data_IF_731197486689
#
_entry.id   IF_731197486689
#
_cell.length_a   1.000
_cell.length_b   1.000
_cell.length_c   1.000
_cell.angle_alpha   90.00
_cell.angle_beta   90.00
_cell.angle_gamma   90.00
#
_symmetry.space_group_name_H-M   'P 1'
#
loop_
_entity.id
_entity.type
_entity.pdbx_description
1 polymer ?
#
# COMPACT_ATOMS: atom_id res chain seq x y z
N UNK A 1 15.66 0.34 32.66
CA UNK A 1 14.61 0.09 32.58
C UNK A 1 14.09 -0.57 31.54
N UNK A 2 15.12 -1.52 30.87
CA UNK A 2 13.93 -2.90 30.56
C UNK A 2 14.10 -3.14 29.27
N UNK A 3 15.16 -3.43 28.18
CA UNK A 3 14.90 -3.74 26.76
C UNK A 3 14.26 -5.22 26.41
N UNK A 4 13.76 -5.92 27.65
CA UNK A 4 12.34 -6.55 27.74
C UNK A 4 11.75 -6.53 27.36
N UNK A 5 10.91 -5.21 28.21
CA UNK A 5 9.66 -4.22 28.04
C UNK A 5 9.50 -3.72 26.73
N UNK A 6 10.47 -3.65 26.25
CA UNK A 6 10.14 -3.26 24.34
C UNK A 6 10.03 -4.39 23.97
N UNK A 7 10.60 -5.63 23.54
CA UNK A 7 10.42 -6.85 23.24
C UNK A 7 9.41 -7.36 23.19
N UNK A 8 8.88 -7.45 24.70
CA UNK A 8 7.71 -8.05 25.26
C UNK A 8 6.29 -7.27 24.27
N UNK A 9 6.42 -6.35 24.50
CA UNK A 9 5.44 -4.77 23.84
C UNK A 9 5.55 -5.04 22.37
N UNK A 10 6.64 -5.53 21.97
CA UNK A 10 6.76 -5.62 19.86
C UNK A 10 6.14 -6.54 19.56
N UNK A 11 6.28 -7.71 20.35
CA UNK A 11 5.88 -9.21 20.16
C UNK A 11 4.69 -9.13 20.59
N UNK A 12 4.23 -8.56 21.32
CA UNK A 12 2.48 -8.60 21.79
C UNK A 12 2.06 -7.95 20.60
N UNK A 13 2.17 -6.69 20.01
CA UNK A 13 1.76 -5.82 19.09
C UNK A 13 1.80 -6.66 17.65
N UNK A 14 3.06 -7.70 17.58
CA UNK A 14 3.37 -8.00 16.06
C UNK A 14 1.70 -9.67 15.67
N UNK A 15 1.60 -9.97 17.18
CA UNK A 15 0.72 -11.29 17.47
C UNK A 15 -0.60 -10.24 17.99
N UNK A 16 -0.53 -8.88 18.01
CA UNK A 16 -2.04 -8.53 17.83
C UNK A 16 -2.98 -8.47 17.05
N UNK A 17 -4.11 -8.92 16.65
CA UNK A 17 -5.01 -9.17 15.74
C UNK A 17 -5.21 -7.67 15.31
N UNK A 18 -4.64 -6.42 16.05
CA UNK A 18 -4.80 -5.24 15.99
C UNK A 18 -3.93 -4.79 14.29
N UNK A 19 -2.76 -5.06 15.29
CA UNK A 19 -1.59 -4.98 14.30
C UNK A 19 -1.63 -4.87 12.96
N UNK A 20 -1.91 -5.89 12.40
CA UNK A 20 -2.42 -7.15 11.05
C UNK A 20 -3.81 -6.44 10.42
N UNK A 21 -4.82 -5.98 11.12
CA UNK A 21 -5.81 -5.25 10.86
C UNK A 21 -5.67 -4.03 10.15
N UNK A 22 -4.49 -2.73 11.02
CA UNK A 22 -4.22 -1.46 11.23
C UNK A 22 -3.21 -1.33 10.16
N UNK A 23 -2.10 -1.84 10.18
CA UNK A 23 -1.55 -1.90 9.19
C UNK A 23 -0.87 -2.78 8.29
N UNK A 24 -1.88 -3.54 7.83
CA UNK A 24 -1.47 -4.56 6.29
C UNK A 24 -2.65 -4.42 5.88
N UNK A 25 -4.21 -4.34 6.03
CA UNK A 25 -5.41 -4.66 5.79
C UNK A 25 -6.08 -3.35 5.99
N UNK A 26 -5.46 -2.25 6.83
CA UNK A 26 -6.27 -1.07 6.35
C UNK A 26 -7.95 -1.08 6.78
N UNK A 27 -8.73 -2.05 7.97
CA UNK A 27 -9.80 -2.12 8.44
C UNK A 27 -9.41 -2.00 9.69
N UNK A 28 -10.14 -0.96 10.20
CA UNK A 28 -10.36 -0.66 12.02
C UNK A 28 -10.76 -1.25 12.66
N UNK A 29 -9.96 -1.55 14.04
CA UNK A 29 -10.29 -2.30 14.61
C UNK A 29 -12.08 -2.33 14.89
N UNK A 30 -12.82 -3.64 14.82
CA UNK A 30 -14.20 -3.64 15.76
C UNK A 30 -13.89 -3.32 16.94
N UNK A 31 -14.90 -2.16 17.43
CA UNK A 31 -14.65 -1.82 19.03
C UNK A 31 -13.86 -0.94 19.18
N UNK A 32 -14.21 0.76 19.52
CA UNK A 32 -13.74 2.00 19.82
C UNK A 32 -12.33 1.68 20.66
N UNK A 33 -11.10 2.13 20.39
CA UNK A 33 -9.75 2.00 21.25
C UNK A 33 -9.47 3.79 21.47
N UNK A 34 -8.62 3.32 22.68
CA UNK A 34 -7.62 4.55 22.76
C UNK A 34 -6.70 5.14 21.94
N UNK A 35 -6.45 6.08 22.00
CA UNK A 35 -5.35 6.59 20.61
C UNK A 35 -3.64 6.43 21.61
N UNK A 36 -3.41 6.03 20.61
CA UNK A 36 -1.93 5.58 20.93
C UNK A 36 -1.36 6.97 21.07
N UNK A 37 0.23 6.13 21.84
CA UNK A 37 1.33 7.35 21.85
C UNK A 37 1.65 8.20 20.88
N UNK A 38 2.10 7.75 20.14
CA UNK A 38 2.20 8.27 19.10
C UNK A 38 1.31 9.47 18.45
N UNK A 39 0.12 8.62 18.20
CA UNK A 39 -1.24 9.59 17.70
C UNK A 39 -1.53 10.74 18.37
N UNK A 40 -1.09 11.00 20.01
CA UNK A 40 -1.47 11.86 20.55
C UNK A 40 -0.21 12.98 20.67
N UNK A 41 1.38 12.24 20.54
CA UNK A 41 2.51 12.50 19.86
C UNK A 41 2.76 13.84 19.15
N UNK A 42 2.11 13.44 18.00
CA UNK A 42 2.21 13.84 16.55
C UNK A 42 0.95 14.11 16.08
N UNK A 43 0.05 15.22 17.48
CA UNK A 43 -1.14 15.57 16.32
C UNK A 43 -1.13 16.62 15.49
N UNK A 44 -2.32 16.84 14.37
CA UNK A 44 -2.05 17.90 13.39
C UNK A 44 -3.05 18.68 13.63
N UNK A 45 -2.94 20.21 13.64
CA UNK A 45 -3.58 21.29 13.74
C UNK A 45 -4.96 21.60 12.13
N UNK A 46 -5.76 21.64 12.58
CA UNK A 46 -6.21 22.30 11.31
C UNK A 46 -6.51 23.52 11.10
N UNK A 47 -6.48 24.43 11.94
CA UNK A 47 -6.57 26.31 12.26
C UNK A 47 -4.99 26.87 12.39
N UNK A 48 -4.12 25.84 12.50
CA UNK A 48 -2.81 26.04 12.82
C UNK A 48 -2.06 25.72 11.44
N UNK A 49 -1.75 26.57 10.46
CA UNK A 49 -0.33 26.06 9.56
C UNK A 49 0.98 25.46 10.60
N UNK A 50 1.24 24.33 10.10
CA UNK A 50 2.50 23.50 10.74
C UNK A 50 3.56 23.60 9.51
N UNK A 51 4.75 24.06 10.33
CA UNK A 51 6.27 24.32 10.19
C UNK A 51 6.68 23.25 8.59
N UNK A 52 6.47 23.69 7.12
CA UNK A 52 6.86 22.79 6.34
C UNK A 52 8.23 23.47 5.99
N UNK A 53 9.13 23.08 4.87
CA UNK A 53 10.32 23.29 4.02
C UNK A 53 10.03 23.49 2.87
N UNK A 54 9.01 24.56 2.46
CA UNK A 54 8.46 24.66 1.14
C UNK A 54 7.63 24.97 0.92
N UNK A 55 6.73 24.40 -0.30
CA UNK A 55 5.41 24.78 -0.55
C UNK A 55 4.68 23.37 0.06
N UNK A 56 3.81 23.28 -0.17
CA UNK A 56 2.55 22.20 -0.01
C UNK A 56 2.33 20.66 -0.93
N UNK A 57 2.75 20.00 -0.56
CA UNK A 57 2.75 18.76 -1.77
C UNK A 57 1.74 17.93 -1.96
N UNK A 58 1.37 17.61 -2.89
CA UNK A 58 0.22 16.46 -2.95
C UNK A 58 0.20 15.19 -2.96
N UNK A 59 2.34 15.16 -2.50
CA UNK A 59 2.80 13.60 -2.94
C UNK A 59 2.51 12.35 -4.14
N UNK A 60 1.46 13.07 -5.43
CA UNK A 60 1.20 12.01 -6.58
C UNK A 60 0.31 11.20 -5.42
N UNK A 61 -0.74 11.76 -4.70
CA UNK A 61 -1.65 10.91 -4.70
C UNK A 61 -2.85 11.59 -4.34
N UNK A 62 -3.36 12.36 -5.56
CA UNK A 62 -4.27 13.40 -5.72
C UNK A 62 -4.84 12.42 -7.17
N UNK A 63 -6.19 12.44 -7.11
CA UNK A 63 -6.72 11.36 -8.66
C UNK A 63 -7.37 12.85 -9.21
N UNK A 64 -8.50 13.56 -8.28
CA UNK A 64 -9.28 14.63 -8.78
C UNK A 64 -8.88 15.92 -7.96
N UNK A 65 -9.43 16.84 -8.56
CA UNK A 65 -8.85 18.06 -7.97
C UNK A 65 -10.10 19.48 -8.54
N UNK A 66 -10.85 19.69 -7.93
CA UNK A 66 -11.57 21.19 -8.42
C UNK A 66 -11.87 21.92 -6.87
N UNK A 67 -13.00 22.83 -7.48
CA UNK A 67 -13.11 23.81 -6.02
C UNK A 67 -14.11 22.98 -5.08
N UNK A 68 -15.05 22.34 -5.71
CA UNK A 68 -16.13 21.11 -5.12
C UNK A 68 -15.17 20.35 -4.23
N UNK A 69 -14.46 19.72 -4.99
CA UNK A 69 -14.00 18.60 -4.19
C UNK A 69 -12.32 17.85 -4.46
N UNK A 70 -11.75 16.93 -3.54
CA UNK A 70 -10.45 16.66 -3.62
C UNK A 70 -10.43 14.76 -3.76
N UNK A 71 -9.98 14.40 -4.35
CA UNK A 71 -10.31 12.75 -4.13
C UNK A 71 -8.72 12.29 -4.05
N UNK A 72 -8.10 11.45 -3.13
CA UNK A 72 -7.10 11.25 -2.65
C UNK A 72 -6.97 9.80 -2.77
N UNK A 73 -6.26 9.11 -3.09
CA UNK A 73 -5.96 7.44 -3.18
C UNK A 73 -5.12 7.49 -1.85
N UNK A 74 -5.84 5.69 -1.13
CA UNK A 74 -5.02 5.55 0.21
C UNK A 74 -4.09 5.04 -0.51
N UNK A 75 -3.05 5.07 1.13
CA UNK A 75 -1.68 4.65 1.17
C UNK A 75 -1.10 2.76 0.54
N UNK A 76 -2.35 2.04 0.24
CA UNK A 76 -2.35 0.78 -0.37
C UNK A 76 -2.35 0.82 -1.61
N UNK A 77 -2.28 1.63 -1.94
CA UNK A 77 -2.26 2.03 -3.54
C UNK A 77 -0.56 2.41 -4.01
N UNK A 78 0.34 2.59 -2.86
CA UNK A 78 1.55 2.83 -3.53
C UNK A 78 2.17 1.53 -3.66
N UNK A 79 1.58 0.42 -2.81
CA UNK A 79 2.20 -0.79 -2.49
C UNK A 79 1.46 -1.90 -3.16
N UNK A 80 0.83 -1.83 -4.13
CA UNK A 80 -0.34 -2.72 -4.89
C UNK A 80 0.68 -3.54 -5.34
N UNK A 81 0.16 -4.71 -5.28
CA UNK A 81 1.23 -5.81 -6.15
C UNK A 81 2.21 -6.58 -5.70
N UNK A 82 2.89 -5.19 -4.71
CA UNK A 82 4.39 -5.95 -3.98
C UNK A 82 4.13 -6.94 -3.23
N UNK A 83 2.84 -6.77 -2.80
CA UNK A 83 2.39 -7.52 -1.40
C UNK A 83 2.48 -9.27 -1.88
N UNK A 84 1.53 -9.02 -3.27
CA UNK A 84 1.31 -10.34 -3.92
C UNK A 84 2.59 -11.05 -4.22
N UNK A 85 3.41 -10.07 -4.97
CA UNK A 85 5.02 -10.61 -5.37
C UNK A 85 5.85 -11.55 -3.86
N UNK A 86 5.82 -10.54 -2.64
CA UNK A 86 6.44 -11.06 -1.70
C UNK A 86 5.69 -12.63 -1.10
N UNK A 87 4.86 -12.91 -1.04
CA UNK A 87 3.84 -14.03 -0.68
C UNK A 87 3.86 -15.04 -1.88
N UNK A 88 3.75 -14.73 -2.95
CA UNK A 88 4.46 -15.66 -3.77
C UNK A 88 5.67 -16.65 -3.72
N UNK A 89 6.98 -15.92 -3.77
CA UNK A 89 7.76 -15.88 -3.49
C UNK A 89 8.39 -16.48 -2.38
N UNK A 90 7.56 -16.26 -0.97
CA UNK A 90 7.40 -17.19 -0.03
C UNK A 90 6.91 -18.12 -0.31
N UNK A 91 5.62 -18.17 -0.84
CA UNK A 91 4.54 -19.62 -1.07
C UNK A 91 5.46 -21.17 -1.50
N UNK A 92 6.12 -20.65 -2.92
CA UNK A 92 6.48 -21.27 -3.69
C UNK A 92 7.37 -22.33 -2.94
N UNK A 93 8.88 -22.08 -2.46
CA UNK A 93 9.53 -23.27 -1.47
C UNK A 93 9.04 -24.20 -0.80
N UNK A 94 7.65 -23.64 0.27
CA UNK A 94 6.65 -24.20 1.39
C UNK A 94 6.01 -24.84 0.47
N UNK A 95 5.23 -24.73 -0.76
CA UNK A 95 4.46 -25.39 -1.21
C UNK A 95 5.63 -26.82 -2.13
N UNK A 96 6.62 -26.51 -2.73
CA UNK A 96 7.22 -27.13 -3.21
C UNK A 96 7.98 -28.42 -2.05
N UNK A 97 8.63 -27.78 -0.73
CA UNK A 97 9.05 -28.58 0.18
C UNK A 97 8.12 -29.38 0.86
N UNK A 98 6.61 -28.98 0.98
CA UNK A 98 5.89 -29.74 1.65
C UNK A 98 5.30 -30.89 0.75
N UNK A 99 4.46 -30.36 -0.35
CA UNK A 99 3.75 -31.39 -1.23
C UNK A 99 4.95 -31.84 -2.21
N UNK A 100 6.00 -31.76 -2.57
CA UNK A 100 6.45 -32.69 -3.60
C UNK A 100 7.26 -33.77 -2.60
N UNK A 101 7.65 -33.57 -1.03
CA UNK A 101 8.25 -34.60 -0.44
C UNK A 101 7.08 -35.61 -0.70
N UNK A 102 5.82 -35.51 -0.26
CA UNK A 102 4.63 -35.86 0.08
C UNK A 102 4.34 -37.07 -1.30
N UNK A 103 4.11 -35.86 -2.19
CA UNK A 103 3.98 -36.58 -3.74
C UNK A 103 4.88 -37.72 -4.24
N UNK A 104 6.58 -37.46 -3.93
CA UNK A 104 7.46 -38.34 -4.21
C UNK A 104 7.20 -39.59 -3.09
N UNK A 105 6.99 -39.51 -2.15
CA UNK A 105 6.89 -40.66 -1.05
C UNK A 105 5.95 -41.28 -1.45
N UNK A 106 4.54 -40.96 -2.08
CA UNK A 106 3.25 -41.73 -2.38
C UNK A 106 3.44 -42.54 -3.75
N UNK A 107 4.52 -41.92 -4.65
CA UNK A 107 4.69 -42.26 -5.67
C UNK A 107 5.49 -43.66 -5.90
N UNK A 108 6.63 -43.28 -4.77
CA UNK A 108 7.71 -44.42 -4.62
C UNK A 108 7.72 -45.46 -3.38
N UNK A 109 6.66 -45.78 -2.86
CA UNK A 109 6.35 -46.09 -1.75
C UNK A 109 6.90 -47.59 -1.46
N UNK A 110 6.95 -47.93 -2.51
CA UNK A 110 7.61 -49.54 -2.55
C UNK A 110 9.29 -49.47 -3.27
N UNK A 111 9.69 -48.57 -3.62
CA UNK A 111 11.21 -48.43 -3.45
C UNK A 111 11.76 -47.41 -2.40
N UNK A 112 11.48 -47.19 -1.29
CA UNK A 112 11.64 -46.30 -0.15
C UNK A 112 12.35 -47.58 0.98
N UNK A 113 13.56 -47.22 0.94
CA UNK A 113 14.19 -48.11 2.39
C UNK A 113 13.43 -48.14 3.57
N UNK A 114 13.88 -46.42 3.56
CA UNK A 114 13.06 -46.06 5.26
C UNK A 114 11.73 -45.58 5.20
N UNK A 115 11.02 -46.19 4.92
CA UNK A 115 9.68 -45.72 4.90
C UNK A 115 8.95 -45.11 6.22
N UNK A 116 8.89 -45.57 7.48
CA UNK A 116 8.42 -44.96 8.26
C UNK A 116 8.87 -43.41 8.73
N UNK A 117 9.89 -43.17 7.99
CA UNK A 117 11.02 -41.77 8.29
C UNK A 117 10.17 -40.93 7.24
N UNK A 118 10.30 -41.46 6.30
CA UNK A 118 10.15 -40.35 4.92
C UNK A 118 8.14 -40.05 5.09
N UNK A 119 7.40 -41.57 5.25
CA UNK A 119 6.27 -40.86 6.22
C UNK A 119 5.96 -40.17 7.17
N UNK A 120 6.88 -39.83 8.26
CA UNK A 120 7.04 -38.71 9.28
C UNK A 120 7.30 -37.59 8.93
N UNK A 121 7.85 -37.40 8.13
CA UNK A 121 9.05 -35.93 7.18
C UNK A 121 7.82 -35.92 6.05
N UNK A 122 6.94 -36.40 5.96
CA UNK A 122 5.98 -36.11 4.89
C UNK A 122 4.66 -35.74 6.01
N UNK A 123 4.54 -36.48 6.67
CA UNK A 123 3.18 -36.08 7.56
C UNK A 123 3.37 -34.43 8.40
N UNK A 124 4.82 -34.40 9.22
CA UNK A 124 5.50 -33.54 9.68
C UNK A 124 5.39 -31.90 8.54
N UNK A 125 5.32 -32.08 7.68
CA UNK A 125 5.91 -31.35 6.55
C UNK A 125 4.81 -30.57 5.95
N UNK A 126 3.69 -31.51 5.64
CA UNK A 126 1.90 -30.98 5.51
C UNK A 126 1.41 -30.34 6.72
N UNK A 127 1.45 -30.92 7.90
CA UNK A 127 0.87 -30.47 9.38
C UNK A 127 1.18 -28.68 9.37
N UNK A 128 2.36 -28.38 9.36
CA UNK A 128 3.24 -27.30 9.54
C UNK A 128 3.73 -26.52 8.23
N UNK A 129 3.44 -27.29 7.02
CA UNK A 129 3.09 -26.44 5.51
C UNK A 129 2.02 -25.56 5.23
N UNK A 130 0.83 -26.63 5.50
CA UNK A 130 -0.82 -26.38 5.03
C UNK A 130 -1.23 -25.19 5.23
N UNK A 131 -1.30 -24.68 7.13
CA UNK A 131 -1.45 -23.90 7.54
C UNK A 131 -0.58 -22.62 6.81
N UNK A 132 0.90 -22.89 6.73
CA UNK A 132 1.83 -21.62 6.67
C UNK A 132 1.04 -21.31 5.14
N UNK A 133 0.74 -22.07 4.35
CA UNK A 133 0.37 -21.84 2.66
C UNK A 133 -0.60 -21.37 2.86
N UNK A 134 -1.86 -21.70 3.53
CA UNK A 134 -3.14 -20.72 3.73
C UNK A 134 -3.47 -19.64 4.48
N UNK A 135 -2.45 -19.15 5.67
CA UNK A 135 -2.36 -17.96 5.71
C UNK A 135 -1.32 -17.07 5.13
N UNK A 136 -0.20 -17.89 4.19
CA UNK A 136 -0.14 -16.87 3.19
C UNK A 136 -1.06 -16.73 1.86
N UNK A 137 -1.63 -17.55 1.62
CA UNK A 137 -3.03 -17.63 0.67
C UNK A 137 -3.88 -16.11 0.93
N UNK A 138 -3.88 -16.30 2.39
CA UNK A 138 -5.11 -15.11 2.78
C UNK A 138 -4.53 -14.01 2.49
N UNK A 139 -3.05 -13.56 2.73
CA UNK A 139 -2.54 -12.57 3.13
C UNK A 139 -2.05 -11.82 1.27
N UNK A 140 -1.97 -12.71 0.55
CA UNK A 140 -1.89 -12.70 -1.10
C UNK A 140 -3.19 -12.09 -1.94
N UNK A 141 -4.07 -13.03 -1.08
CA UNK A 141 -5.93 -12.41 -1.64
C UNK A 141 -5.97 -11.22 -1.15
N UNK A 142 -5.71 -10.83 0.15
CA UNK A 142 -5.84 -9.26 0.43
C UNK A 142 -5.22 -8.52 -0.38
N UNK A 143 -3.97 -8.43 -0.68
CA UNK A 143 -2.97 -7.71 -1.62
C UNK A 143 -3.54 -7.65 -3.07
N UNK A 144 -3.99 -8.85 -3.69
CA UNK A 144 -4.16 -9.05 -5.10
C UNK A 144 -5.74 -9.12 -5.47
N UNK A 145 -6.52 -9.56 -4.69
CA UNK A 145 -7.98 -9.44 -5.08
C UNK A 145 -8.44 -7.78 -4.29
N UNK A 146 -8.07 -6.65 -3.84
CA UNK A 146 -8.37 -5.94 -3.24
C UNK A 146 -9.27 -5.16 -4.38
N UNK A 147 -9.78 -3.84 -4.33
CA UNK A 147 -9.39 -2.97 -4.94
C UNK A 147 -8.54 -2.19 -5.52
N UNK A 148 -8.89 -1.35 -7.09
CA UNK A 148 -7.43 -0.89 -7.21
C UNK A 148 -6.84 0.20 -6.53
N UNK A 149 -7.74 1.12 -5.48
CA UNK A 149 -6.94 1.44 -4.74
C UNK A 149 -8.62 2.04 -3.75
N UNK A 150 -8.70 2.44 -2.61
CA UNK A 150 -10.00 2.97 -1.49
C UNK A 150 -9.39 4.74 -1.89
N UNK A 151 -10.53 4.95 -2.59
CA UNK A 151 -10.82 6.67 -2.57
C UNK A 151 -11.15 7.07 -1.44
N UNK A 152 -10.48 8.65 -0.84
CA UNK A 152 -11.00 9.31 -0.29
C UNK A 152 -11.50 10.86 -0.88
N UNK A 153 -12.39 11.08 -0.82
CA UNK A 153 -13.04 12.35 -0.84
C UNK A 153 -13.54 13.11 0.05
N UNK A 154 -12.48 14.31 -0.44
CA UNK A 154 -12.50 15.47 0.65
C UNK A 154 -13.75 16.76 -0.52
N UNK A 155 -14.99 16.75 -0.02
CA UNK A 155 -15.78 17.21 -0.40
C UNK A 155 -15.79 18.85 0.40
N UNK A 156 -15.73 20.57 -0.20
CA UNK A 156 -15.06 21.33 1.08
C UNK A 156 -16.83 21.89 0.73
N UNK A 157 -17.99 21.65 -0.15
CA UNK A 157 -18.74 22.64 0.08
C UNK A 157 -19.85 22.33 0.87
N UNK A 158 -19.58 20.73 1.91
CA UNK A 158 -20.25 20.40 2.59
C UNK A 158 -19.04 20.21 3.58
N UNK A 159 -18.03 20.27 3.67
CA UNK A 159 -17.06 20.07 4.78
C UNK A 159 -17.09 18.49 5.22
N UNK A 160 -17.45 17.46 4.29
CA UNK A 160 -17.60 16.32 4.62
C UNK A 160 -15.70 15.26 3.80
N UNK A 161 -15.24 14.41 4.94
CA UNK A 161 -14.87 13.12 4.03
C UNK A 161 -15.90 12.11 3.98
N UNK A 162 -15.61 11.79 2.78
CA UNK A 162 -16.50 10.49 2.47
C UNK A 162 -14.64 9.39 2.19
N UNK A 163 -14.99 8.25 2.71
CA UNK A 163 -14.10 7.15 3.16
C UNK A 163 -14.56 5.89 2.13
N UNK A 164 -14.24 5.11 1.29
CA UNK A 164 -14.33 3.70 0.78
C UNK A 164 -13.68 3.27 1.73
N UNK A 165 -15.04 1.94 1.85
CA UNK A 165 -14.83 0.32 2.08
C UNK A 165 -14.85 -0.27 1.18
N UNK A 166 -15.99 -0.13 0.65
CA UNK A 166 -16.25 -1.63 -0.48
C UNK A 166 -17.48 -1.04 -0.95
N UNK A 167 -17.75 -1.24 -2.14
CA UNK A 167 -19.15 -1.31 -3.18
C UNK A 167 -20.44 -1.56 -2.80
N UNK A 168 -20.58 -2.89 -1.68
CA UNK A 168 -21.44 -2.87 -0.96
C UNK A 168 -22.28 -1.85 -0.20
N UNK A 169 -23.44 -2.16 0.32
CA UNK A 169 -24.24 -1.30 1.11
C UNK A 169 -23.81 -0.94 2.67
N UNK A 170 -23.74 0.48 2.90
CA UNK A 170 -22.71 0.74 4.17
C UNK A 170 -20.81 1.28 4.00
N UNK A 171 -21.14 0.57 2.50
CA UNK A 171 -19.49 0.48 2.22
C UNK A 171 -18.74 2.07 2.22
N UNK A 172 -19.69 2.86 2.93
CA UNK A 172 -18.99 4.61 2.79
C UNK A 172 -18.79 4.92 4.01
N UNK A 173 -18.31 5.52 4.76
CA UNK A 173 -18.41 6.46 5.69
C UNK A 173 -18.18 7.65 5.33
N UNK A 174 -19.34 8.86 5.99
CA UNK A 174 -19.27 10.57 5.78
C UNK A 174 -18.79 10.56 6.93
N UNK A 175 -17.84 11.30 6.91
CA UNK A 175 -17.22 11.65 8.65
C UNK A 175 -17.10 13.24 8.54
N UNK A 176 -17.84 14.12 9.53
CA UNK A 176 -17.58 15.60 9.16
C UNK A 176 -15.98 15.99 9.55
N UNK A 177 -15.65 16.70 8.71
CA UNK A 177 -13.91 17.53 8.38
C UNK A 177 -13.99 17.68 9.95
N UNK A 178 -14.68 18.73 10.82
CA UNK A 178 -14.79 19.34 11.71
C UNK A 178 -14.96 18.81 13.30
N UNK A 179 -15.40 17.57 12.82
CA UNK A 179 -14.84 16.56 14.27
C UNK A 179 -13.87 15.33 14.12
N UNK A 180 -12.97 15.61 12.78
CA UNK A 180 -11.68 14.78 12.46
C UNK A 180 -10.69 15.60 13.26
N UNK A 181 -10.02 14.42 14.06
CA UNK A 181 -8.58 14.57 14.62
C UNK A 181 -7.76 14.44 13.38
N UNK A 182 -6.64 14.74 13.39
CA UNK A 182 -5.56 14.19 12.15
C UNK A 182 -4.18 14.58 13.11
N UNK A 183 -3.56 13.28 12.37
CA UNK A 183 -2.17 13.02 13.49
C UNK A 183 -1.02 12.40 12.63
N UNK A 184 0.09 12.31 12.49
CA UNK A 184 1.35 11.42 12.43
C UNK A 184 1.11 10.07 12.89
N UNK A 185 0.96 8.86 12.35
CA UNK A 185 0.66 7.52 12.95
C UNK A 185 1.68 6.70 12.19
N UNK A 186 3.00 5.93 13.22
CA UNK A 186 3.65 4.93 12.50
C UNK A 186 2.79 3.02 12.72
N UNK A 187 3.08 3.37 11.53
CA UNK A 187 2.67 1.77 10.78
C UNK A 187 3.80 1.11 10.32
N UNK A 188 4.40 -0.09 11.23
CA UNK A 188 6.08 -0.72 11.14
C UNK A 188 6.82 0.43 11.25
N UNK A 189 7.68 0.39 9.80
CA UNK A 189 8.95 0.90 9.45
C UNK A 189 7.90 2.58 8.39
N UNK A 190 7.19 2.70 8.65
CA UNK A 190 6.44 3.61 7.71
C UNK A 190 5.40 4.56 8.27
N UNK A 191 5.32 5.79 8.31
CA UNK A 191 4.37 6.93 8.75
C UNK A 191 3.64 7.33 7.96
N UNK A 192 2.47 7.50 8.24
CA UNK A 192 1.07 8.07 7.61
C UNK A 192 0.92 8.79 8.56
N UNK A 193 -0.44 10.25 7.25
CA UNK A 193 -1.48 10.94 7.94
C UNK A 193 -2.20 10.28 8.34
N UNK A 194 -2.64 10.29 9.44
CA UNK A 194 -3.98 9.40 10.01
C UNK A 194 -4.96 10.20 10.34
N UNK A 195 -6.17 10.29 9.52
CA UNK A 195 -7.75 10.71 10.15
C UNK A 195 -8.38 9.85 11.09
N UNK A 196 -8.99 10.36 12.13
CA UNK A 196 -9.53 9.86 13.41
C UNK A 196 -11.32 10.03 13.99
N UNK A 197 -11.92 9.82 14.00
CA UNK A 197 -13.16 10.26 14.72
C UNK A 197 -13.22 9.89 16.23
N UNK A 198 -13.27 10.73 17.28
CA UNK A 198 -13.07 10.48 18.46
C UNK A 198 -14.53 10.08 18.73
N UNK A 199 -15.15 9.81 19.85
CA UNK A 199 -16.30 9.16 20.45
C UNK A 199 -16.15 10.22 21.54
N UNK A 200 -17.55 10.46 22.43
CA UNK A 200 -17.69 11.32 23.89
C UNK A 200 -16.64 10.62 25.28
N UNK A 201 -15.82 9.80 25.28
CA UNK A 201 -14.87 9.38 25.44
C UNK A 201 -13.17 9.19 25.22
N UNK A 202 -13.03 9.97 24.32
CA UNK A 202 -11.94 10.33 23.13
C UNK A 202 -11.84 8.89 22.51
N UNK A 203 -12.52 7.99 22.90
CA UNK A 203 -11.85 6.54 22.00
C UNK A 203 -11.91 6.90 20.39
N UNK A 204 -11.06 6.49 19.82
CA UNK A 204 -11.24 6.03 18.01
C UNK A 204 -12.13 5.31 18.04
N UNK A 205 -13.07 5.41 16.95
CA UNK A 205 -14.26 5.21 16.29
C UNK A 205 -13.91 4.51 15.04
N UNK A 206 -13.61 5.23 13.81
CA UNK A 206 -13.23 5.83 13.04
C UNK A 206 -12.04 6.27 12.78
N UNK A 207 -11.06 5.34 11.33
CA UNK A 207 -9.56 5.68 11.43
C UNK A 207 -9.16 5.94 10.16
N UNK A 208 -8.76 6.48 9.37
CA UNK A 208 -7.93 6.25 8.12
C UNK A 208 -7.00 6.75 7.49
N UNK A 209 -6.15 6.39 6.78
CA UNK A 209 -4.98 7.13 6.35
C UNK A 209 -5.16 8.02 4.85
N UNK A 210 -4.54 9.35 5.09
CA UNK A 210 -5.17 10.24 4.10
C UNK A 210 -3.38 9.76 2.78
N UNK A 211 -3.82 9.26 1.96
CA UNK A 211 -2.62 9.16 1.19
C UNK A 211 -1.44 9.15 1.28
N UNK A 212 -0.31 9.09 1.17
CA UNK A 212 1.03 8.62 1.43
C UNK A 212 1.22 7.95 2.60
N UNK A 213 2.04 6.99 2.08
CA UNK A 213 2.69 6.34 3.34
C UNK A 213 4.52 6.12 2.80
N UNK A 214 4.89 6.54 3.68
CA UNK A 214 6.61 6.95 4.30
C UNK A 214 7.07 6.69 5.13
N UNK A 215 8.33 6.25 5.13
CA UNK A 215 9.66 5.82 5.95
C UNK A 215 9.98 7.43 6.52
N UNK A 216 9.68 7.79 7.76
CA UNK A 216 10.38 9.05 8.39
C UNK A 216 12.02 9.55 7.90
N UNK A 217 12.03 10.94 7.71
CA UNK A 217 13.53 11.12 7.52
C UNK A 217 14.31 10.12 8.56
N UNK A 218 15.84 10.40 8.48
CA UNK A 218 16.58 9.62 9.51
C UNK A 218 16.81 10.50 10.71
N UNK A 219 16.44 12.12 10.58
CA UNK A 219 16.81 13.22 10.98
C UNK A 219 15.53 13.38 12.02
N UNK A 220 14.40 12.50 11.93
CA UNK A 220 13.41 12.93 13.29
C UNK A 220 12.55 13.63 11.88
N UNK A 221 11.36 14.07 12.26
CA UNK A 221 10.42 14.54 12.13
C UNK A 221 11.00 15.92 12.75
N UNK A 222 10.72 16.51 11.40
CA UNK A 222 11.36 18.26 11.24
C UNK A 222 10.07 18.32 10.02
N UNK A 223 10.53 19.87 9.79
CA UNK A 223 9.84 20.32 8.71
C UNK A 223 10.31 20.27 7.01
N UNK A 224 11.24 19.17 7.19
CA UNK A 224 11.40 18.80 6.28
C UNK A 224 10.99 17.78 6.22
N UNK A 225 9.74 16.87 6.64
CA UNK A 225 9.49 15.90 6.51
C UNK A 225 8.13 15.50 5.46
N UNK A 226 7.90 15.18 4.50
CA UNK A 226 7.10 15.16 3.13
C UNK A 226 5.60 15.18 4.24
N UNK A 227 5.54 14.38 4.83
CA UNK A 227 4.14 13.98 5.35
C UNK A 227 3.62 15.18 5.87
N UNK A 228 4.47 15.96 6.27
CA UNK A 228 3.88 17.70 7.36
C UNK A 228 3.30 18.45 6.19
N UNK A 229 4.31 18.30 4.50
CA UNK A 229 3.97 18.93 3.66
C UNK A 229 2.92 18.78 2.75
N UNK A 230 2.46 17.21 2.84
CA UNK A 230 0.92 16.61 2.60
C UNK A 230 -0.18 16.90 3.48
N UNK A 231 0.24 16.85 4.66
CA UNK A 231 -1.09 17.54 5.35
C UNK A 231 -1.40 18.63 5.12
N UNK A 232 -0.53 19.53 4.95
CA UNK A 232 -0.70 21.01 4.59
C UNK A 232 -1.28 21.34 3.78
N UNK A 233 -1.16 20.44 2.54
CA UNK A 233 -1.59 20.18 1.17
C UNK A 233 -3.34 20.17 1.69
N UNK A 234 -3.26 18.90 1.78
CA UNK A 234 -5.08 18.34 2.04
C UNK A 234 -5.84 19.75 3.05
N UNK A 235 -5.01 20.34 4.33
CA UNK A 235 -5.39 21.14 5.36
C UNK A 235 -5.64 22.37 4.50
N UNK A 236 -5.35 22.84 3.76
CA UNK A 236 -5.15 24.37 3.37
C UNK A 236 -6.79 23.66 2.12
N UNK A 237 -6.13 23.10 1.18
CA UNK A 237 -7.36 22.77 0.07
C UNK A 237 -8.52 22.98 0.98
N UNK A 238 -9.09 22.17 2.15
CA UNK A 238 -10.58 21.79 2.95
C UNK A 238 -10.84 23.47 3.54
N UNK A 239 -9.67 24.06 4.03
CA UNK A 239 -9.55 25.28 5.10
C UNK A 239 -9.91 26.39 4.00
N UNK A 240 -8.91 26.62 3.24
CA UNK A 240 -8.79 27.87 2.28
C UNK A 240 -8.60 27.69 0.87
N UNK A 241 -9.49 26.91 0.35
CA UNK A 241 -9.90 26.39 -0.85
C UNK A 241 -8.49 26.66 -1.92
N UNK A 242 -8.82 25.70 -3.09
CA UNK A 242 -8.15 25.21 -3.71
C UNK A 242 -6.89 26.16 -4.86
N UNK A 243 -7.07 27.38 -4.27
CA UNK A 243 -6.16 28.36 -4.91
C UNK A 243 -5.03 28.50 -3.82
N UNK A 244 -5.42 28.45 -2.51
CA UNK A 244 -4.22 28.65 -1.40
C UNK A 244 -3.58 27.01 -1.16
N UNK A 245 -3.48 26.15 -2.74
CA UNK A 245 -2.49 24.89 -2.88
C UNK A 245 -1.97 25.06 -4.12
N UNK A 246 -0.45 24.58 -4.87
CA UNK A 246 -0.24 24.45 -6.21
C UNK A 246 -0.93 23.67 -6.67
N UNK A 247 -1.48 24.10 -8.07
CA UNK A 247 -1.74 22.82 -8.65
C UNK A 247 -0.69 21.70 -8.71
N UNK A 248 -1.03 20.00 -8.55
CA UNK A 248 -0.43 19.53 -8.40
C UNK A 248 -0.03 18.55 -10.11
N UNK A 249 1.56 18.62 -10.18
CA UNK A 249 2.45 18.10 -10.79
C UNK A 249 1.58 17.00 -11.75
N UNK A 250 1.25 16.46 -11.07
CA UNK A 250 0.47 14.87 -11.31
C UNK A 250 -0.18 14.57 -10.82
N UNK A 251 -1.92 14.31 -11.46
CA UNK A 251 -3.27 13.71 -11.13
C UNK A 251 -2.97 12.14 -11.45
N UNK A 252 -3.32 11.06 -10.67
CA UNK A 252 -3.30 9.69 -10.57
C UNK A 252 -4.42 9.51 -11.76
N UNK A 253 -3.61 8.43 -12.72
CA UNK A 253 -4.50 8.43 -14.19
C UNK A 253 -5.55 7.27 -13.84
N UNK A 254 -6.09 6.92 -12.58
CA UNK A 254 -6.54 5.90 -11.76
C UNK A 254 -8.47 5.99 -11.37
N UNK A 255 -8.86 7.45 -12.21
CA UNK A 255 -10.24 7.24 -11.79
C UNK A 255 -11.17 6.94 -13.04
N UNK A 256 -12.08 6.19 -12.49
CA UNK A 256 -12.66 5.14 -12.64
C UNK A 256 -12.33 4.24 -13.65
N UNK A 257 -10.96 4.30 -13.48
CA UNK A 257 -10.19 2.78 -14.08
C UNK A 257 -8.89 2.53 -13.92
N UNK A 258 -8.42 1.49 -14.54
CA UNK A 258 -7.02 1.03 -13.89
C UNK A 258 -5.98 2.20 -14.57
N UNK A 259 -5.25 1.68 -13.91
CA UNK A 259 -3.64 2.80 -14.19
C UNK A 259 -3.30 1.62 -15.63
N UNK A 260 -2.70 2.66 -16.52
CA UNK A 260 -1.46 2.16 -17.04
C UNK A 260 -0.51 1.40 -16.95
N UNK A 261 0.24 0.37 -17.38
CA UNK A 261 1.23 -0.62 -17.14
C UNK A 261 2.40 0.11 -16.70
N UNK A 262 2.94 1.08 -17.98
CA UNK A 262 4.10 1.72 -18.09
C UNK A 262 4.00 2.78 -16.36
N UNK A 263 3.01 3.42 -15.90
CA UNK A 263 2.66 4.44 -15.14
C UNK A 263 3.01 3.65 -14.15
N UNK A 264 2.50 2.12 -13.90
CA UNK A 264 2.88 1.59 -12.51
C UNK A 264 4.04 0.87 -12.22
N UNK A 265 4.28 0.39 -13.43
CA UNK A 265 6.27 0.46 -13.07
C UNK A 265 6.66 1.70 -13.07
N UNK A 266 6.86 2.77 -13.49
CA UNK A 266 7.35 3.91 -13.32
C UNK A 266 6.86 4.45 -11.74
N UNK A 267 5.83 4.19 -11.43
CA UNK A 267 5.25 4.60 -9.90
C UNK A 267 6.13 3.65 -8.96
N UNK A 268 6.18 2.18 -9.26
CA UNK A 268 7.25 1.27 -8.74
C UNK A 268 8.91 1.51 -8.77
N UNK A 269 9.40 2.19 -9.56
CA UNK A 269 10.55 2.54 -9.79
C UNK A 269 11.25 3.65 -9.06
N UNK A 270 10.16 4.69 -8.99
CA UNK A 270 10.23 5.80 -7.49
C UNK A 270 10.36 5.36 -6.25
N UNK A 271 9.67 4.12 -5.96
CA UNK A 271 9.54 3.98 -4.82
C UNK A 271 10.89 2.97 -4.21
N UNK A 272 11.91 2.70 -5.02
CA UNK A 272 13.23 2.16 -5.25
C UNK A 272 14.13 2.71 -5.66
N UNK A 273 13.87 3.98 -5.99
CA UNK A 273 14.45 5.17 -6.07
C UNK A 273 15.75 4.94 -6.90
N UNK A 274 17.16 5.24 -6.85
CA UNK A 274 17.85 5.14 -7.49
C UNK A 274 18.93 3.62 -7.43
N UNK A 275 18.22 2.72 -6.61
CA UNK A 275 18.22 1.58 -6.39
C UNK A 275 17.77 0.53 -7.23
N UNK A 276 16.83 1.14 -8.14
CA UNK A 276 15.79 -0.02 -9.05
C UNK A 276 16.42 -0.99 -10.32
N UNK A 277 17.45 -0.64 -10.61
CA UNK A 277 18.48 -0.78 -11.21
C UNK A 277 19.55 -1.73 -10.72
N UNK A 278 19.86 -1.51 -9.54
CA UNK A 278 20.55 -2.87 -8.53
C UNK A 278 19.51 -4.01 -8.59
N UNK A 279 18.33 -3.39 -8.14
CA UNK A 279 17.00 -4.65 -8.02
C UNK A 279 16.40 -4.99 -9.29
N UNK A 280 17.35 -4.60 -10.22
CA UNK A 280 16.33 -4.75 -11.38
C UNK A 280 15.38 -6.61 -11.68
N UNK A 281 15.74 -7.54 -11.42
CA UNK A 281 15.20 -8.46 -11.37
C UNK A 281 13.80 -8.66 -10.43
N UNK A 282 14.14 -8.05 -9.45
CA UNK A 282 13.31 -8.16 -8.24
C UNK A 282 11.99 -7.05 -8.66
N UNK A 283 12.48 -5.78 -9.37
CA UNK A 283 11.43 -4.47 -9.82
C UNK A 283 10.93 -5.09 -10.90
N UNK A 284 11.27 -5.50 -11.97
CA UNK A 284 10.71 -6.11 -13.19
C UNK A 284 9.48 -7.23 -12.36
N UNK A 285 9.89 -8.08 -11.90
CA UNK A 285 8.59 -8.85 -11.18
C UNK A 285 7.54 -8.48 -10.66
N UNK A 286 8.05 -7.16 -9.49
CA UNK A 286 7.19 -6.67 -8.82
C UNK A 286 5.96 -5.73 -9.83
N UNK A 287 6.70 -5.19 -11.28
CA UNK A 287 6.30 -4.48 -12.07
C UNK A 287 4.92 -5.04 -12.62
N UNK A 288 5.50 -6.75 -12.89
CA UNK A 288 4.19 -7.69 -13.30
C UNK A 288 3.40 -8.01 -12.26
N UNK A 289 3.31 -8.01 -10.92
CA UNK A 289 2.43 -8.73 -9.77
C UNK A 289 1.69 -7.00 -9.48
N UNK A 290 2.11 -5.86 -9.66
CA UNK A 290 1.44 -5.02 -10.14
C UNK A 290 -0.10 -4.62 -10.87
N UNK A 291 0.58 -4.66 -12.02
CA UNK A 291 -0.47 -5.19 -13.11
C UNK A 291 -1.23 -6.20 -13.04
N UNK A 292 -0.75 -7.47 -12.34
CA UNK A 292 -2.10 -8.26 -12.25
C UNK A 292 -2.83 -8.49 -11.20
N UNK A 293 -2.17 -7.35 -10.19
CA UNK A 293 -3.05 -7.03 -8.84
C UNK A 293 -4.03 -6.06 -9.06
N UNK A 294 -3.68 -4.83 -10.00
CA UNK A 294 -4.70 -4.21 -10.71
C UNK A 294 -6.06 -4.78 -11.94
N UNK A 295 -5.72 -5.60 -12.25
CA UNK A 295 -6.38 -6.39 -13.33
C UNK A 295 -7.28 -7.58 -12.89
N UNK A 296 -6.61 -8.11 -11.39
CA UNK A 296 -7.79 -8.86 -10.45
C UNK A 296 -8.20 -8.40 -9.36
N UNK A 297 -8.03 -6.60 -9.33
CA UNK A 297 -8.66 -5.74 -8.23
C UNK A 297 -10.18 -5.26 -9.22
N UNK A 298 -10.74 -5.06 -8.53
CA UNK A 298 -12.56 -4.50 -8.55
C UNK A 298 -12.36 -2.90 -8.44
N UNK A 299 -12.84 -1.94 -9.30
CA UNK A 299 -13.31 -0.47 -9.84
C UNK A 299 -13.72 -0.29 -8.28
N UNK A 300 -13.61 0.64 -7.50
CA UNK A 300 -14.15 1.50 -6.53
C UNK A 300 -15.19 2.23 -7.46
N UNK A 301 -16.81 2.24 -6.60
CA UNK A 301 -17.72 3.03 -7.35
C UNK A 301 -18.46 3.54 -5.48
N UNK A 302 -18.46 4.78 -6.25
CA UNK A 302 -19.03 5.64 -5.03
C UNK A 302 -21.03 5.47 -4.90
N UNK A 303 -21.66 5.74 -4.15
CA UNK A 303 -23.20 5.57 -4.13
C UNK A 303 -23.01 7.36 -4.37
N UNK A 304 -24.90 6.70 -5.09
CA UNK A 304 -25.13 7.99 -5.51
C UNK A 304 -24.96 9.22 -4.78
N UNK A 305 -25.69 8.83 -3.34
CA UNK A 305 -25.42 10.34 -2.55
C UNK A 305 -24.05 10.46 -2.32
N UNK A 306 -23.19 10.11 -2.62
CA UNK A 306 -21.91 10.96 -2.21
C UNK A 306 -21.50 11.24 -3.67
N UNK A 307 -21.96 10.96 -4.94
CA UNK A 307 -21.58 11.56 -6.28
C UNK A 307 -22.80 12.85 -6.66
N UNK A 308 -23.84 13.01 -5.52
CA UNK A 308 -24.60 13.73 -5.60
C UNK A 308 -24.10 15.30 -5.11
N UNK A 309 -23.08 14.64 -4.03
CA UNK A 309 -22.65 16.43 -3.16
C UNK A 309 -21.32 16.30 -4.20
N UNK A 310 -21.10 15.69 -4.88
CA UNK A 310 -19.77 16.11 -5.94
C UNK A 310 -19.84 16.31 -7.46
N UNK A 311 -21.32 16.34 -7.69
CA UNK A 311 -21.98 17.81 -9.07
C UNK A 311 -20.86 18.63 -9.02
N UNK A 312 -20.25 18.64 -9.87
CA UNK A 312 -18.98 19.71 -10.53
C UNK A 312 -19.96 20.61 -11.26
N UNK A 313 -19.96 22.12 -11.37
CA UNK A 313 -20.71 23.27 -12.63
C UNK A 313 -19.37 22.94 -13.72
N UNK A 314 -20.11 22.72 -15.14
CA UNK A 314 -19.37 23.09 -16.15
C UNK A 314 -18.38 24.43 -16.08
N UNK A 315 -18.09 25.30 -15.25
CA UNK A 315 -16.79 26.08 -15.01
C UNK A 315 -16.21 25.83 -14.19
N UNK A 316 -16.42 24.39 -13.38
CA UNK A 316 -15.60 23.86 -11.85
C UNK A 316 -14.93 22.75 -12.35
N UNK A 317 -14.62 22.94 -14.01
CA UNK A 317 -13.72 21.18 -14.12
C UNK A 317 -12.35 21.57 -13.82
N UNK A 318 -12.49 19.49 -13.59
CA UNK A 318 -11.06 19.17 -12.53
C UNK A 318 -9.66 19.91 -13.17
N UNK A 319 -9.04 20.39 -12.00
CA UNK A 319 -8.04 20.92 -12.63
C UNK A 319 -6.82 19.82 -13.71
N UNK A 320 -5.99 20.65 -14.51
CA UNK A 320 -5.36 20.13 -15.69
C UNK A 320 -3.47 19.88 -14.73
N UNK A 321 -3.61 18.61 -14.83
CA UNK A 321 -1.90 18.51 -14.04
C UNK A 321 -0.95 19.31 -14.76
N UNK A 322 0.00 19.47 -13.85
CA UNK A 322 1.19 20.01 -14.90
C UNK A 322 2.04 19.21 -15.98
N UNK A 323 1.55 17.88 -15.38
CA UNK A 323 2.40 16.71 -16.35
C UNK A 323 1.56 15.64 -16.35
N UNK A 324 1.35 15.00 -17.47
CA UNK A 324 0.49 14.26 -17.62
C UNK A 324 0.74 12.84 -17.55
N UNK A 325 -0.05 11.94 -17.02
CA UNK A 325 0.75 10.18 -16.21
C UNK A 325 1.90 9.86 -17.44
N UNK A 326 1.27 9.48 -18.90
CA UNK A 326 1.68 9.39 -19.82
C UNK A 326 3.14 9.82 -20.26
N UNK A 327 2.97 10.84 -19.71
CA UNK A 327 4.26 12.20 -20.57
C UNK A 327 5.47 11.38 -20.87
N UNK A 328 5.91 10.31 -19.63
CA UNK A 328 7.62 9.91 -19.33
C UNK A 328 6.96 8.00 -19.95
N UNK A 329 6.48 7.76 -20.65
CA UNK A 329 5.88 6.23 -21.23
C UNK A 329 6.96 5.87 -22.07
N UNK A 330 7.57 6.19 -23.12
CA UNK A 330 8.52 5.48 -24.38
C UNK A 330 9.89 5.75 -23.06
N UNK A 331 10.14 6.79 -22.43
CA UNK A 331 11.22 5.99 -21.62
C UNK A 331 11.23 5.43 -20.50
N UNK A 332 10.39 4.85 -20.04
CA UNK A 332 9.84 3.93 -19.35
C UNK A 332 9.91 2.88 -20.21
N UNK A 333 9.24 2.61 -20.54
CA UNK A 333 9.49 1.55 -22.28
C UNK A 333 10.67 1.14 -22.24
N UNK A 334 11.59 1.95 -22.82
CA UNK A 334 13.20 1.63 -23.07
C UNK A 334 13.66 1.19 -21.85
N UNK A 335 13.05 1.94 -20.78
CA UNK A 335 14.14 1.30 -19.12
C UNK A 335 13.21 0.31 -18.94
N UNK A 336 12.30 -0.28 -19.10
CA UNK A 336 11.84 -1.85 -18.99
C UNK A 336 12.89 -2.41 -20.29
N UNK A 337 12.70 -2.57 -21.47
CA UNK A 337 13.57 -3.36 -22.03
C UNK A 337 14.89 -3.47 -21.97
N UNK A 338 15.79 -2.40 -21.22
CA UNK A 338 17.04 -2.22 -20.60
C UNK A 338 16.94 -3.00 -19.14
N UNK A 339 15.90 -3.12 -18.52
CA UNK A 339 15.94 -3.68 -17.33
C UNK A 339 15.71 -5.40 -17.52
N UNK A 340 14.69 -5.57 -18.28
CA UNK A 340 14.73 -7.27 -19.02
C UNK A 340 16.11 -7.54 -19.65
N UNK A 341 16.49 -7.17 -20.14
CA UNK A 341 17.84 -7.50 -21.00
C UNK A 341 18.99 -8.01 -19.85
N UNK A 342 19.25 -6.58 -18.56
CA UNK A 342 20.07 -7.10 -17.34
C UNK A 342 19.35 -8.15 -16.51
N UNK A 343 18.16 -8.51 -16.46
CA UNK A 343 17.80 -9.68 -15.84
C UNK A 343 18.38 -10.49 -16.74
N UNK A 344 18.30 -10.72 -17.80
CA UNK A 344 18.45 -12.27 -18.74
C UNK A 344 20.28 -12.51 -18.67
N UNK A 345 20.77 -11.52 -18.35
CA UNK A 345 22.24 -11.11 -18.21
C UNK A 345 22.76 -11.86 -16.82
N UNK A 346 21.56 -11.40 -16.05
CA UNK A 346 21.87 -11.45 -14.30
C UNK A 346 22.01 -13.02 -14.24
N UNK A 347 20.85 -13.30 -15.13
CA UNK A 347 19.92 -14.88 -14.36
C UNK A 347 20.91 -16.08 -15.31
N UNK A 348 21.89 -15.68 -16.34
CA UNK A 348 22.64 -16.67 -16.98
C UNK A 348 23.74 -16.61 -16.07
N UNK A 349 24.34 -14.91 -15.67
CA UNK A 349 25.86 -15.44 -14.49
C UNK A 349 24.97 -16.19 -13.28
N UNK A 350 24.18 -16.36 -12.69
CA UNK A 350 23.78 -16.59 -12.13
C UNK A 350 23.52 -18.21 -12.03
N UNK A 351 22.96 -18.69 -13.00
CA UNK A 351 23.13 -20.13 -13.69
C UNK A 351 24.74 -20.75 -13.29
N UNK A 352 25.75 -20.13 -14.34
CA UNK A 352 26.78 -20.30 -15.03
C UNK A 352 28.08 -20.31 -13.85
N UNK A 353 27.71 -19.57 -13.23
CA UNK A 353 28.73 -18.92 -12.16
C UNK A 353 28.59 -19.35 -10.38
N UNK A 354 27.36 -19.49 -10.40
CA UNK A 354 26.88 -19.84 -9.10
C UNK A 354 26.42 -20.97 -8.75
N UNK A 355 25.50 -21.61 -9.77
CA UNK A 355 25.01 -22.78 -9.99
C UNK A 355 25.91 -24.06 -10.74
N UNK A 356 26.90 -23.21 -11.54
CA UNK A 356 27.67 -23.68 -12.63
C UNK A 356 27.03 -24.84 -13.04
N UNK A 357 25.65 -24.59 -13.80
CA UNK A 357 24.78 -25.55 -14.26
C UNK A 357 25.45 -26.23 -15.48
N UNK A 358 26.49 -25.54 -16.45
CA UNK A 358 27.04 -26.11 -17.42
C UNK A 358 28.01 -27.24 -16.75
N UNK A 359 28.44 -27.41 -15.68
CA UNK A 359 28.83 -28.71 -15.04
C UNK A 359 28.15 -29.95 -15.14
N UNK A 360 26.88 -29.56 -15.06
CA UNK A 360 26.15 -30.55 -14.78
C UNK A 360 25.81 -31.67 -16.15
N UNK A 361 26.33 -30.87 -17.22
CA UNK A 361 26.13 -31.39 -18.43
C UNK A 361 27.42 -31.49 -18.95
N UNK A 362 28.74 -31.74 -18.02
CA UNK A 362 30.06 -32.63 -18.65
C UNK A 362 30.04 -33.19 -17.85
#
# INVERSE_FOLDING_TARGET
>A
MSDDASAKAYWSQLFSKRYWREVVIGLPPKDPWAPTVDMLAYRLDKTRPTSIKGEPVSLEMVVARNETYMEVADGSYMRRGFGGMAYTLMALPIIFSSYFISIYTILNIRAIDNLMEVIFVSIFSIVIGTPLVLLIGYHWKQDMWDYTYKPIRLVRSTRKVHVFQHNGPDGVWSLDWDNLVFCLKKGGLNWGVLGYLPDANGQVTHAFYLGAVMPVHPKGIGPDEPLLAHWEYIRRYMEAGPESVPVPDLLLPIENRREPFLYGVYRLWQMFGPFAVLFAPVTTLAGLFRWLAMRMSSLPCWPAEVEAQCQVSPDDATVQPRKKATDNSVGVAMGVVVMLALDVVLFWLLFTRVFEIDRLFT
#
